data_IF_472117574933
#
_entry.id   IF_472117574933
#
_cell.length_a   1.000
_cell.length_b   1.000
_cell.length_c   1.000
_cell.angle_alpha   90.00
_cell.angle_beta   90.00
_cell.angle_gamma   90.00
#
_symmetry.space_group_name_H-M   'P 1'
#
loop_
_entity.id
_entity.type
_entity.pdbx_description
1 polymer ?
#
# COMPACT_ATOMS: atom_id res chain seq x y z
N UNK A 1 -30.39 -43.40 -41.52
CA UNK A 1 -29.44 -44.29 -41.00
C UNK A 1 -29.77 -43.62 -39.32
N UNK A 2 -30.96 -44.21 -38.80
CA UNK A 2 -31.36 -44.25 -37.95
C UNK A 2 -30.80 -45.09 -36.48
N UNK A 3 -30.78 -44.70 -35.16
CA UNK A 3 -31.04 -45.25 -34.21
C UNK A 3 -30.12 -46.54 -33.46
N UNK A 4 -29.40 -46.31 -32.78
CA UNK A 4 -28.87 -47.27 -31.78
C UNK A 4 -28.10 -47.24 -30.81
N UNK A 5 -28.04 -46.69 -29.40
CA UNK A 5 -28.13 -47.57 -28.66
C UNK A 5 -28.86 -46.34 -27.36
N UNK A 6 -29.56 -47.08 -26.65
CA UNK A 6 -30.44 -46.25 -25.36
C UNK A 6 -30.80 -47.74 -25.24
N UNK A 7 -30.68 -47.62 -23.47
CA UNK A 7 -30.87 -49.11 -22.69
C UNK A 7 -29.66 -50.03 -22.42
N UNK A 8 -28.98 -49.82 -21.31
CA UNK A 8 -29.62 -50.88 -19.79
C UNK A 8 -29.15 -49.74 -18.88
N UNK A 9 -30.03 -49.82 -18.38
CA UNK A 9 -30.64 -48.64 -17.27
C UNK A 9 -30.61 -50.16 -15.95
N UNK A 10 -30.27 -49.27 -14.77
CA UNK A 10 -30.71 -50.31 -12.88
C UNK A 10 -30.16 -51.95 -12.89
N UNK A 11 -29.37 -52.01 -12.10
CA UNK A 11 -29.17 -52.96 -11.25
C UNK A 11 -28.90 -52.43 -9.62
N UNK A 12 -29.07 -52.03 -9.01
CA UNK A 12 -28.62 -51.43 -7.53
C UNK A 12 -28.30 -52.63 -6.60
N UNK A 13 -28.01 -52.44 -5.41
CA UNK A 13 -28.24 -52.92 -4.24
C UNK A 13 -26.47 -53.59 -3.82
N UNK A 14 -26.28 -53.18 -2.14
CA UNK A 14 -25.70 -53.89 -1.21
C UNK A 14 -24.39 -53.80 -0.62
N UNK A 15 -24.01 -52.30 0.20
CA UNK A 15 -23.31 -52.71 1.61
C UNK A 15 -22.73 -54.22 1.36
N UNK A 16 -21.35 -53.92 2.32
CA UNK A 16 -20.46 -54.85 2.25
C UNK A 16 -19.10 -54.56 2.95
N UNK A 17 -19.13 -54.03 4.50
CA UNK A 17 -18.17 -53.64 5.23
C UNK A 17 -17.11 -55.08 4.48
N UNK A 18 -15.48 -54.52 4.72
CA UNK A 18 -14.56 -55.78 4.52
C UNK A 18 -13.18 -55.05 4.89
N UNK A 19 -12.66 -55.91 5.43
CA UNK A 19 -11.75 -55.82 6.31
C UNK A 19 -10.30 -55.15 6.00
N UNK A 20 -9.97 -53.68 5.91
CA UNK A 20 -8.50 -53.47 5.30
C UNK A 20 -7.00 -54.56 5.45
N UNK A 21 -7.03 -55.20 5.01
CA UNK A 21 -5.49 -56.34 5.26
C UNK A 21 -4.72 -55.31 4.69
N UNK A 22 -3.57 -54.78 6.01
CA UNK A 22 -2.29 -54.53 5.87
C UNK A 22 -1.78 -55.67 5.34
N UNK A 23 -0.91 -55.59 3.70
CA UNK A 23 0.39 -55.84 3.37
C UNK A 23 1.82 -55.11 3.84
N UNK A 24 2.08 -56.17 4.55
CA UNK A 24 3.39 -55.90 5.13
C UNK A 24 4.21 -56.65 4.37
N UNK A 25 5.41 -55.87 4.08
CA UNK A 25 6.38 -55.77 2.88
C UNK A 25 7.42 -55.97 3.96
N UNK A 26 7.89 -57.07 4.37
CA UNK A 26 9.40 -57.39 4.73
C UNK A 26 10.88 -56.96 4.12
N UNK A 27 11.61 -56.60 4.64
CA UNK A 27 12.93 -56.93 4.35
C UNK A 27 13.43 -56.69 3.37
N UNK A 28 15.04 -56.63 2.56
CA UNK A 28 16.48 -56.88 2.40
C UNK A 28 17.10 -55.85 3.06
N UNK A 29 18.02 -56.34 3.55
CA UNK A 29 19.40 -55.28 3.84
C UNK A 29 20.32 -56.51 3.22
N UNK A 30 21.50 -56.14 2.65
CA UNK A 30 23.26 -56.56 3.57
C UNK A 30 23.97 -55.61 3.84
N UNK A 31 24.93 -55.68 4.93
CA UNK A 31 25.73 -55.48 5.52
C UNK A 31 27.12 -55.43 4.55
N UNK A 32 27.42 -54.17 4.85
CA UNK A 32 29.32 -53.94 4.72
C UNK A 32 30.06 -53.35 6.06
N UNK A 33 31.30 -54.22 5.90
CA UNK A 33 31.87 -54.19 7.10
C UNK A 33 32.87 -53.32 6.95
N UNK A 34 33.45 -52.85 8.57
CA UNK A 34 34.37 -51.83 9.34
C UNK A 34 35.65 -51.73 8.81
N UNK A 35 36.37 -50.80 8.28
CA UNK A 35 37.86 -51.02 8.72
C UNK A 35 37.85 -49.29 9.74
N UNK A 36 38.65 -49.64 10.82
CA UNK A 36 39.15 -48.77 12.02
C UNK A 36 40.41 -48.36 11.93
N UNK A 37 40.90 -46.92 12.09
CA UNK A 37 41.77 -46.38 12.85
C UNK A 37 42.13 -45.70 14.06
N UNK A 38 42.99 -46.27 15.22
CA UNK A 38 42.94 -45.13 16.30
C UNK A 38 43.89 -44.39 16.03
N UNK A 39 43.78 -43.51 17.23
CA UNK A 39 45.00 -42.59 18.18
C UNK A 39 44.00 -41.20 18.32
N UNK A 40 44.12 -41.05 19.47
CA UNK A 40 44.37 -40.79 21.11
C UNK A 40 44.83 -39.40 21.66
N UNK A 41 44.60 -39.60 22.86
CA UNK A 41 45.00 -38.69 24.20
C UNK A 41 44.60 -37.06 23.32
N UNK A 42 43.59 -36.01 24.45
CA UNK A 42 43.34 -35.83 25.65
C UNK A 42 44.36 -34.66 26.32
N UNK A 43 43.45 -33.92 26.68
CA UNK A 43 43.26 -32.84 28.01
C UNK A 43 42.08 -31.69 28.28
N UNK A 44 42.32 -31.55 29.44
CA UNK A 44 41.32 -30.61 29.75
C UNK A 44 40.98 -29.06 29.73
N UNK A 45 39.60 -28.38 30.18
CA UNK A 45 39.47 -27.42 29.89
C UNK A 45 39.96 -26.04 29.97
N UNK A 46 40.29 -25.26 28.97
CA UNK A 46 40.87 -23.74 28.81
C UNK A 46 39.90 -22.34 28.58
N UNK A 47 39.71 -21.73 29.58
CA UNK A 47 38.53 -20.47 29.99
C UNK A 47 39.31 -19.37 28.66
N UNK A 48 38.74 -19.73 27.25
CA UNK A 48 39.09 -18.41 26.50
C UNK A 48 38.19 -17.65 26.01
N UNK A 49 37.91 -16.50 26.62
CA UNK A 49 36.96 -15.31 26.08
C UNK A 49 37.99 -15.15 24.35
N UNK A 50 37.09 -15.61 23.85
CA UNK A 50 37.12 -14.79 22.31
C UNK A 50 35.67 -15.11 21.69
N UNK A 51 35.16 -13.53 21.51
CA UNK A 51 34.63 -12.85 20.44
C UNK A 51 34.56 -13.69 19.02
N UNK A 52 33.35 -13.56 18.62
CA UNK A 52 33.49 -14.14 17.10
C UNK A 52 32.33 -13.20 16.85
N UNK A 53 32.67 -12.12 16.64
CA UNK A 53 31.81 -10.67 15.92
C UNK A 53 30.53 -11.79 15.77
N UNK A 54 29.33 -11.31 15.83
CA UNK A 54 27.92 -10.97 15.52
C UNK A 54 28.99 -10.03 14.30
N UNK A 55 28.32 -10.58 13.08
CA UNK A 55 28.50 -9.78 11.93
C UNK A 55 26.94 -9.33 11.97
N UNK A 56 26.46 -8.48 12.95
CA UNK A 56 24.96 -7.43 12.15
C UNK A 56 25.33 -7.01 11.14
N UNK A 57 25.12 -7.30 9.87
CA UNK A 57 24.97 -6.24 8.90
C UNK A 57 23.70 -5.79 9.27
N UNK A 58 24.26 -4.46 9.83
CA UNK A 58 23.55 -3.21 9.75
C UNK A 58 23.49 -2.50 8.67
N UNK A 59 22.62 -2.95 7.67
CA UNK A 59 22.47 -2.01 7.10
C UNK A 59 22.07 -0.83 7.47
N UNK A 60 23.09 -0.06 7.44
CA UNK A 60 22.58 1.63 7.99
C UNK A 60 21.49 1.95 7.11
N UNK A 61 20.56 2.73 7.42
CA UNK A 61 19.38 3.32 7.16
C UNK A 61 19.71 4.79 6.85
N UNK A 62 20.20 4.60 5.92
CA UNK A 62 20.34 5.73 4.78
C UNK A 62 19.56 6.87 4.45
N UNK A 63 18.70 7.83 5.37
CA UNK A 63 18.03 8.42 4.89
C UNK A 63 16.51 8.37 4.78
N UNK A 64 15.98 9.05 6.60
CA UNK A 64 14.68 8.69 6.60
C UNK A 64 14.29 9.95 5.36
N UNK A 65 13.58 9.62 4.69
CA UNK A 65 12.57 10.67 4.09
C UNK A 65 11.58 11.16 4.65
N UNK A 66 10.75 12.38 5.22
CA UNK A 66 10.07 13.04 5.70
C UNK A 66 8.74 12.30 4.90
N UNK A 67 7.50 11.75 5.83
CA UNK A 67 6.60 10.79 5.88
C UNK A 67 6.56 9.84 4.94
N UNK A 68 7.60 8.91 4.97
CA UNK A 68 7.98 7.55 4.77
C UNK A 68 8.29 6.88 6.40
N UNK A 69 7.50 5.67 6.68
CA UNK A 69 7.33 5.19 7.62
C UNK A 69 7.49 3.76 7.74
N UNK A 70 8.39 3.19 7.52
CA UNK A 70 8.50 1.22 7.37
C UNK A 70 7.36 0.86 8.88
N UNK A 71 6.62 -0.12 7.97
CA UNK A 71 6.05 -0.85 9.10
C UNK A 71 6.77 -1.69 9.52
N UNK A 72 6.25 -2.00 10.99
CA UNK A 72 6.63 -3.05 11.86
C UNK A 72 6.19 -4.59 11.32
N UNK A 73 7.17 -5.29 10.51
CA UNK A 73 7.06 -6.84 10.15
C UNK A 73 6.09 -7.58 11.15
N UNK A 74 6.38 -7.44 12.83
CA UNK A 74 6.23 -8.71 13.56
C UNK A 74 4.92 -7.79 13.69
N UNK A 75 3.69 -7.32 13.29
CA UNK A 75 2.44 -6.61 13.41
C UNK A 75 1.94 -7.58 12.02
N UNK A 76 2.00 -7.65 11.45
CA UNK A 76 1.49 -8.06 10.05
C UNK A 76 1.84 -10.20 9.88
N UNK A 77 2.44 -10.46 10.63
CA UNK A 77 2.91 -11.81 11.02
C UNK A 77 1.99 -12.65 11.68
N UNK A 78 1.50 -13.93 10.58
CA UNK A 78 -0.11 -14.64 11.10
C UNK A 78 0.65 -16.02 10.20
N UNK A 79 -0.38 -17.05 11.18
CA UNK A 79 -0.41 -18.00 10.05
C UNK A 79 -1.75 -18.09 9.35
N UNK A 80 -1.81 -18.28 8.18
CA UNK A 80 -2.88 -18.93 7.76
C UNK A 80 -3.02 -20.05 6.91
N UNK A 81 -4.12 -20.82 7.62
CA UNK A 81 -4.27 -22.34 7.05
C UNK A 81 -2.64 -22.99 7.25
N UNK A 82 -2.29 -23.20 8.13
CA UNK A 82 -0.31 -23.85 8.23
C UNK A 82 0.27 -22.73 7.25
N UNK A 83 0.29 -21.69 6.61
CA UNK A 83 0.82 -21.00 6.01
C UNK A 83 1.11 -19.68 6.83
N UNK A 84 2.88 -20.09 7.65
CA UNK A 84 3.42 -18.74 8.20
C UNK A 84 3.56 -17.41 7.04
N UNK A 85 3.35 -16.59 7.14
CA UNK A 85 3.59 -15.12 6.55
C UNK A 85 2.70 -13.84 7.58
N UNK A 86 3.07 -12.72 6.04
CA UNK A 86 2.86 -11.52 6.91
C UNK A 86 1.78 -10.95 5.69
N UNK A 87 0.88 -10.96 6.50
CA UNK A 87 -0.61 -10.54 6.07
C UNK A 87 -1.58 -9.16 5.74
N UNK A 88 -1.45 -8.68 5.22
CA UNK A 88 -1.89 -7.35 5.17
C UNK A 88 -3.24 -7.15 4.11
N UNK A 89 -4.21 -5.85 4.71
CA UNK A 89 -5.16 -5.68 3.43
C UNK A 89 -4.73 -4.22 2.95
N UNK A 90 -5.09 -3.61 1.40
CA UNK A 90 -4.96 -2.54 1.33
C UNK A 90 -5.59 -1.34 1.35
N UNK A 91 -5.44 -0.56 1.74
CA UNK A 91 -6.17 0.91 2.33
C UNK A 91 -7.87 1.13 1.99
N UNK A 92 -8.06 0.97 0.40
CA UNK A 92 -8.66 0.45 -0.27
C UNK A 92 -10.11 -0.58 0.36
N UNK A 93 -9.63 -1.52 0.80
CA UNK A 93 -10.55 -2.36 1.19
C UNK A 93 -10.55 -3.51 -0.07
N UNK A 94 -9.71 -3.17 -1.44
CA UNK A 94 -9.95 -4.16 -2.38
C UNK A 94 -9.08 -5.11 -2.79
N UNK A 95 -8.03 -5.09 -1.76
CA UNK A 95 -7.38 -6.31 -2.04
C UNK A 95 -6.51 -6.94 -0.76
N UNK A 96 -6.65 -8.11 -0.82
CA UNK A 96 -5.77 -8.69 1.06
C UNK A 96 -4.48 -9.36 0.23
N UNK A 97 -3.00 -8.85 0.84
CA UNK A 97 -2.11 -9.44 0.27
C UNK A 97 -0.89 -9.98 1.32
N UNK A 98 -0.31 -10.50 0.98
CA UNK A 98 0.71 -11.03 1.86
C UNK A 98 2.42 -11.83 1.59
N UNK A 99 2.85 -11.62 1.68
CA UNK A 99 4.22 -11.74 1.97
C UNK A 99 4.35 -12.95 2.10
N UNK A 100 4.84 -14.26 1.79
CA UNK A 100 5.28 -15.13 2.00
C UNK A 100 6.73 -15.96 2.08
N UNK A 101 7.50 -15.60 3.19
CA UNK A 101 9.01 -16.17 3.51
C UNK A 101 9.05 -17.81 3.43
N UNK A 102 8.29 -18.73 3.30
CA UNK A 102 8.50 -19.91 3.44
C UNK A 102 7.66 -21.02 2.55
N UNK A 103 8.27 -21.94 2.79
CA UNK A 103 7.90 -22.84 1.54
C UNK A 103 8.79 -23.15 0.31
N UNK A 104 8.69 -23.39 -0.83
CA UNK A 104 9.14 -24.44 -1.74
C UNK A 104 9.09 -23.09 -2.71
N UNK A 105 8.17 -21.74 -3.24
CA UNK A 105 8.27 -20.43 -3.42
C UNK A 105 7.92 -19.85 -2.83
N UNK A 106 8.66 -18.70 -2.37
CA UNK A 106 8.77 -17.81 -1.13
C UNK A 106 7.86 -16.60 -2.37
N UNK A 107 7.18 -15.93 -2.01
CA UNK A 107 6.27 -14.96 -2.83
C UNK A 107 5.90 -13.60 -1.88
N UNK A 108 5.33 -12.78 -2.31
CA UNK A 108 4.65 -11.85 -2.70
C UNK A 108 3.50 -11.41 -3.31
N UNK A 109 2.53 -10.56 -3.27
CA UNK A 109 1.37 -11.06 -3.82
C UNK A 109 0.28 -10.02 -3.25
N UNK A 110 -1.01 -10.16 -4.03
CA UNK A 110 -2.61 -9.28 -3.60
C UNK A 110 -3.30 -10.88 -4.87
N UNK A 111 -4.30 -10.89 -3.67
CA UNK A 111 -5.94 -11.00 -4.37
C UNK A 111 -6.98 -10.36 -4.00
N UNK A 112 -8.35 -10.19 -4.86
CA UNK A 112 -9.18 -8.87 -4.10
C UNK A 112 -9.81 -9.82 -3.37
N UNK A 113 -10.19 -9.02 -2.36
CA UNK A 113 -11.12 -9.16 -0.86
C UNK A 113 -11.63 -9.95 -0.77
N UNK A 114 -13.08 -9.91 -2.01
CA UNK A 114 -14.39 -10.85 -1.93
C UNK A 114 -13.78 -12.07 -2.73
N UNK A 115 -14.70 -13.12 -2.98
CA UNK A 115 -15.17 -13.79 -3.77
C UNK A 115 -16.43 -13.72 -4.41
N UNK A 116 -16.65 -12.32 -4.43
CA UNK A 116 -18.07 -12.06 -5.43
C UNK A 116 -17.61 -11.45 -6.79
N UNK A 117 -16.62 -10.69 -6.62
CA UNK A 117 -15.55 -10.44 -7.72
C UNK A 117 -14.10 -11.33 -7.94
N UNK A 118 -14.48 -12.51 -8.14
CA UNK A 118 -12.83 -13.51 -8.29
C UNK A 118 -12.22 -13.27 -9.11
N UNK A 119 -12.07 -11.79 -10.03
CA UNK A 119 -11.09 -11.23 -11.02
C UNK A 119 -10.45 -9.98 -9.78
N UNK A 120 -9.43 -9.94 -10.55
CA UNK A 120 -7.97 -8.76 -9.60
C UNK A 120 -9.02 -7.42 -9.57
N UNK A 121 -9.88 -6.92 -10.62
CA UNK A 121 -10.55 -5.69 -11.01
C UNK A 121 -9.11 -4.52 -11.30
N UNK A 122 -8.50 -5.43 -12.38
CA UNK A 122 -7.48 -4.29 -12.38
C UNK A 122 -7.82 -4.39 -14.02
N UNK A 123 -7.87 -2.96 -14.80
CA UNK A 123 -8.14 -2.60 -16.08
C UNK A 123 -6.51 -2.95 -16.92
N UNK A 124 -6.70 -3.62 -17.91
CA UNK A 124 -6.11 -4.18 -18.92
C UNK A 124 -5.13 -5.53 -18.57
N UNK A 125 -5.54 -6.07 -17.25
CA UNK A 125 -4.85 -7.02 -16.57
C UNK A 125 -5.26 -8.07 -18.05
N UNK A 126 -4.16 -8.77 -18.25
CA UNK A 126 -4.34 -10.19 -19.63
C UNK A 126 -5.09 -11.57 -18.73
N UNK A 127 -5.41 -12.01 -20.01
CA UNK A 127 -5.98 -13.46 -19.16
C UNK A 127 -4.82 -14.24 -19.05
N UNK A 128 -5.07 -15.22 -18.39
CA UNK A 128 -4.22 -15.97 -18.30
C UNK A 128 -4.30 -17.59 -17.81
N UNK A 129 -3.57 -18.66 -18.10
CA UNK A 129 -4.32 -20.24 -18.00
C UNK A 129 -4.51 -20.32 -16.79
N UNK A 130 -5.84 -21.13 -16.29
CA UNK A 130 -6.42 -21.74 -14.79
C UNK A 130 -5.53 -22.91 -14.67
N UNK A 131 -4.81 -22.66 -13.19
CA UNK A 131 -4.21 -23.84 -13.40
C UNK A 131 -5.07 -25.26 -12.83
N UNK A 132 -6.34 -25.29 -12.59
CA UNK A 132 -7.04 -26.85 -13.18
C UNK A 132 -8.11 -26.67 -14.00
N UNK A 133 -8.55 -25.83 -14.96
CA UNK A 133 -9.70 -26.18 -15.81
C UNK A 133 -8.30 -25.98 -17.62
N UNK A 134 -7.06 -25.46 -16.97
CA UNK A 134 -6.48 -25.38 -18.35
C UNK A 134 -6.77 -24.14 -19.63
N UNK A 135 -7.62 -23.77 -18.76
CA UNK A 135 -8.55 -22.43 -20.29
C UNK A 135 -8.07 -20.98 -19.55
N UNK A 136 -8.26 -20.18 -20.34
CA UNK A 136 -7.98 -19.15 -20.09
C UNK A 136 -9.29 -18.00 -18.63
N UNK A 137 -8.77 -17.60 -18.02
CA UNK A 137 -9.46 -16.94 -17.09
C UNK A 137 -8.94 -15.22 -17.09
N UNK A 138 -9.95 -14.59 -16.48
CA UNK A 138 -9.40 -13.73 -15.71
C UNK A 138 -8.49 -13.68 -14.44
N UNK A 139 -7.43 -13.06 -14.43
CA UNK A 139 -6.26 -13.37 -13.28
C UNK A 139 -7.25 -13.19 -11.87
N UNK A 140 -6.90 -13.75 -11.19
CA UNK A 140 -7.11 -13.23 -9.72
C UNK A 140 -6.42 -13.35 -8.83
N UNK A 141 -4.94 -13.34 -8.62
CA UNK A 141 -3.73 -12.74 -7.91
C UNK A 141 -2.52 -12.07 -9.02
N UNK A 142 -1.60 -11.34 -8.55
CA UNK A 142 -0.61 -10.57 -9.21
C UNK A 142 0.09 -11.19 -8.09
N UNK A 143 1.42 -11.67 -8.34
CA UNK A 143 2.22 -12.08 -7.49
C UNK A 143 4.00 -12.02 -7.86
N UNK A 144 4.91 -11.74 -7.02
CA UNK A 144 6.25 -11.74 -7.62
C UNK A 144 6.94 -12.97 -6.82
N UNK A 145 7.39 -13.77 -7.61
CA UNK A 145 8.40 -14.83 -6.44
C UNK A 145 9.88 -14.57 -7.42
N UNK A 146 10.70 -15.16 -6.62
CA UNK A 146 11.82 -15.37 -6.96
C UNK A 146 12.68 -15.80 -8.40
N UNK A 147 11.61 -16.92 -8.43
CA UNK A 147 11.85 -17.81 -9.91
C UNK A 147 11.88 -16.91 -11.44
N UNK A 148 10.48 -16.37 -11.11
CA UNK A 148 9.41 -16.13 -12.68
C UNK A 148 8.92 -14.45 -12.56
N UNK A 149 9.39 -13.54 -11.34
CA UNK A 149 9.23 -12.66 -11.38
C UNK A 149 8.08 -12.10 -11.05
N UNK A 150 7.35 -10.79 -11.37
CA UNK A 150 6.47 -10.04 -11.52
C UNK A 150 5.24 -11.20 -12.43
N UNK A 151 4.23 -11.31 -12.03
CA UNK A 151 2.91 -11.98 -13.14
C UNK A 151 1.39 -12.25 -12.77
N UNK A 152 0.71 -11.93 -13.31
CA UNK A 152 -0.79 -12.30 -13.16
C UNK A 152 -0.81 -14.02 -13.13
N UNK A 153 -1.89 -14.62 -12.31
CA UNK A 153 -2.17 -15.53 -11.98
C UNK A 153 -3.60 -15.80 -11.96
N UNK A 154 -4.04 -17.21 -11.85
CA UNK A 154 -5.61 -17.91 -11.51
C UNK A 154 -5.25 -18.59 -10.66
N UNK A 155 -5.38 -18.43 -9.50
CA UNK A 155 -5.31 -19.52 -8.38
C UNK A 155 -6.92 -20.18 -7.66
N UNK A 156 -6.79 -21.09 -7.79
CA UNK A 156 -7.96 -21.98 -7.22
C UNK A 156 -7.93 -22.00 -5.64
N UNK A 157 -7.03 -20.76 -5.15
CA UNK A 157 -6.78 -20.81 -3.46
C UNK A 157 -6.73 -19.68 -3.17
N UNK A 158 -7.16 -19.44 -1.97
CA UNK A 158 -7.11 -17.63 -1.24
C UNK A 158 -5.40 -17.74 -0.54
N UNK A 159 -4.35 -17.87 -1.10
CA UNK A 159 -3.15 -18.11 -0.40
C UNK A 159 -2.99 -16.43 0.37
N UNK A 160 -3.07 -15.58 -0.23
CA UNK A 160 -2.92 -14.31 0.21
C UNK A 160 -3.91 -13.72 1.12
N UNK A 161 -4.52 -14.82 1.37
CA UNK A 161 -5.84 -14.28 2.66
C UNK A 161 -5.51 -14.60 3.95
N UNK A 162 -5.80 -14.26 5.06
CA UNK A 162 -5.52 -14.16 6.35
C UNK A 162 -7.06 -15.31 6.44
N UNK A 163 -7.15 -16.35 7.42
CA UNK A 163 -7.65 -17.20 7.32
C UNK A 163 -7.54 -17.97 8.57
N UNK A 164 -8.00 -18.34 10.06
CA UNK A 164 -9.72 -17.06 10.35
C UNK A 164 -8.97 -15.90 10.58
N UNK A 165 -9.87 -14.90 10.11
CA UNK A 165 -9.79 -13.28 10.40
C UNK A 165 -9.38 -12.62 9.38
N UNK A 166 -9.37 -11.18 9.21
CA UNK A 166 -8.97 -10.31 8.77
C UNK A 166 -7.57 -9.74 9.23
N UNK A 167 -6.68 -9.25 7.91
CA UNK A 167 -5.46 -9.19 8.13
C UNK A 167 -5.79 -7.62 8.24
N UNK A 168 -4.44 -6.87 9.37
CA UNK A 168 -4.62 -5.49 9.45
C UNK A 168 -4.20 -4.84 8.25
N UNK A 169 -4.71 -3.50 8.17
CA UNK A 169 -4.68 -2.53 6.94
C UNK A 169 -3.30 -2.22 7.17
N UNK A 170 -2.45 -2.21 5.90
CA UNK A 170 -0.96 -1.39 5.47
C UNK A 170 -1.42 -0.41 4.94
N UNK A 171 -0.98 0.78 6.16
CA UNK A 171 -1.21 2.24 5.54
C UNK A 171 -0.40 2.62 4.11
N UNK A 172 -0.47 3.98 4.21
CA UNK A 172 0.26 4.46 3.03
C UNK A 172 1.23 4.75 3.31
N UNK A 173 2.27 5.05 2.36
CA UNK A 173 3.38 5.60 2.59
C UNK A 173 4.51 4.68 3.61
N UNK A 174 3.52 3.26 4.25
CA UNK A 174 4.34 2.33 4.98
C UNK A 174 4.85 0.84 4.36
N UNK A 175 6.34 1.23 4.02
CA UNK A 175 6.65 -0.26 3.37
C UNK A 175 6.62 -1.18 4.33
N UNK A 176 6.58 -2.52 4.37
CA UNK A 176 6.54 -3.90 5.08
C UNK A 176 7.61 -4.77 3.93
N UNK A 177 8.82 -4.67 5.07
CA UNK A 177 9.97 -5.45 4.49
C UNK A 177 9.99 -6.70 5.43
N UNK A 178 9.79 -8.16 4.86
CA UNK A 178 9.88 -9.46 5.19
C UNK A 178 11.09 -10.25 4.55
N UNK A 179 11.27 -11.41 4.80
CA UNK A 179 11.41 -12.54 3.62
C UNK A 179 12.56 -12.42 2.33
N UNK A 180 12.80 -11.22 2.36
CA UNK A 180 13.61 -10.50 1.40
C UNK A 180 12.43 -9.86 0.36
N UNK A 181 10.92 -9.64 0.23
CA UNK A 181 10.26 -8.81 -0.26
C UNK A 181 9.89 -7.63 0.52
N UNK A 182 9.63 -6.54 -0.39
CA UNK A 182 8.99 -5.91 0.06
C UNK A 182 7.55 -5.09 -0.51
N UNK A 183 6.44 -4.98 -0.13
CA UNK A 183 5.47 -4.24 0.05
C UNK A 183 5.18 -3.19 -0.06
N UNK A 184 4.59 -2.21 -0.92
CA UNK A 184 3.56 -0.69 -0.02
C UNK A 184 2.48 -0.34 -0.86
N UNK A 185 1.88 0.33 0.07
CA UNK A 185 0.68 1.10 -0.32
C UNK A 185 0.76 2.12 -0.84
N UNK A 186 0.22 2.65 -1.54
CA UNK A 186 0.07 4.42 -2.15
C UNK A 186 -0.91 4.66 -2.68
N UNK A 187 -1.37 5.53 -3.44
CA UNK A 187 -2.77 6.25 -3.34
C UNK A 187 -2.68 5.99 -5.03
N UNK A 188 -1.34 5.50 -5.75
CA UNK A 188 -1.60 5.29 -6.77
C UNK A 188 -1.68 3.75 -7.16
N UNK A 189 -1.49 3.04 -6.04
CA UNK A 189 -1.52 1.70 -6.06
C UNK A 189 -0.99 0.89 -4.94
N UNK A 190 -1.14 -0.77 -5.03
CA UNK A 190 -0.52 -1.56 -4.18
C UNK A 190 1.18 -1.96 -5.22
N UNK A 191 1.92 -2.03 -4.30
CA UNK A 191 3.81 -2.57 -5.10
C UNK A 191 4.18 -3.48 -3.94
N UNK A 192 4.57 -4.79 -4.85
CA UNK A 192 5.70 -5.72 -3.93
C UNK A 192 6.79 -5.50 -4.91
N UNK A 193 7.77 -6.27 -4.20
CA UNK A 193 8.85 -6.47 -5.21
C UNK A 193 9.91 -7.80 -3.95
N UNK A 194 10.49 -8.87 -5.02
CA UNK A 194 11.78 -9.25 -4.34
C UNK A 194 13.08 -8.48 -4.22
N UNK A 195 13.50 -8.47 -3.36
CA UNK A 195 14.64 -7.08 -2.62
C UNK A 195 15.56 -7.87 -3.56
N UNK A 196 16.06 -8.88 -3.98
CA UNK A 196 17.08 -9.65 -4.37
C UNK A 196 17.53 -9.41 -5.59
N UNK A 197 16.63 -9.48 -6.67
CA UNK A 197 16.47 -9.06 -8.13
C UNK A 197 15.94 -7.63 -8.26
N UNK A 198 15.28 -7.28 -7.27
CA UNK A 198 14.43 -5.66 -8.26
C UNK A 198 13.53 -5.71 -8.52
N UNK A 199 13.36 -6.96 -9.49
CA UNK A 199 11.81 -6.96 -10.03
C UNK A 199 10.90 -7.13 -9.02
N UNK A 200 9.22 -6.47 -9.57
CA UNK A 200 7.95 -6.46 -9.25
C UNK A 200 7.03 -5.43 -9.44
N UNK A 201 5.72 -5.46 -8.97
CA UNK A 201 4.93 -4.93 -9.41
C UNK A 201 4.46 -3.69 -9.02
N UNK A 202 3.64 -3.06 -9.77
CA UNK A 202 2.59 -2.11 -9.33
C UNK A 202 1.26 -2.49 -10.13
N UNK A 203 -0.03 -1.97 -9.04
CA UNK A 203 -0.74 -2.03 -9.97
C UNK A 203 -1.82 -1.42 -8.30
N UNK A 204 -3.39 -0.83 -9.51
CA UNK A 204 -4.44 -0.53 -8.76
C UNK A 204 -5.99 -0.56 -9.98
N UNK A 205 -6.76 -0.36 -9.38
CA UNK A 205 -8.07 -0.29 -10.35
C UNK A 205 -7.71 0.34 -12.22
N UNK A 206 -7.20 1.59 -11.70
CA UNK A 206 -6.97 1.99 -13.18
C UNK A 206 -6.08 1.38 -13.88
N UNK A 207 -4.74 0.47 -13.50
CA UNK A 207 -4.18 -0.52 -14.44
C UNK A 207 -2.78 -1.06 -13.68
N UNK A 208 -1.49 -1.49 -14.21
CA UNK A 208 -0.63 -2.11 -13.79
C UNK A 208 0.63 -1.73 -14.43
N UNK A 209 1.73 -2.27 -13.24
CA UNK A 209 2.81 -2.22 -14.32
C UNK A 209 4.30 -3.31 -13.72
N UNK A 210 4.96 -3.93 -14.41
CA UNK A 210 5.33 -5.25 -13.95
C UNK A 210 6.95 -4.55 -13.41
N UNK A 211 6.72 -3.34 -13.17
CA UNK A 211 7.80 -2.64 -12.42
C UNK A 211 7.68 -1.90 -10.72
N UNK A 212 8.33 -2.25 -10.25
CA UNK A 212 7.73 -1.72 -8.44
C UNK A 212 8.25 -0.38 -8.58
N UNK A 213 6.99 0.13 -7.99
CA UNK A 213 6.41 2.49 -7.64
C UNK A 213 7.46 2.00 -5.92
N UNK A 214 8.42 3.03 -6.02
CA UNK A 214 9.27 2.58 -4.53
C UNK A 214 8.89 4.31 -4.15
N UNK A 215 8.11 4.12 -3.10
CA UNK A 215 7.68 5.14 -2.09
C UNK A 215 8.36 6.03 -1.51
N UNK A 216 10.12 6.30 -1.81
CA UNK A 216 11.23 6.85 -1.41
C UNK A 216 11.08 7.49 -2.64
N UNK A 217 11.40 6.86 -3.72
CA UNK A 217 11.36 7.63 -5.24
C UNK A 217 10.08 8.82 -5.26
N UNK A 218 9.10 8.32 -5.21
CA UNK A 218 7.65 9.18 -4.93
C UNK A 218 7.48 9.99 -4.50
N UNK A 219 7.91 9.95 -3.13
CA UNK A 219 8.21 11.17 -2.17
C UNK A 219 9.68 11.97 -2.36
N UNK A 220 10.17 11.62 -3.38
CA UNK A 220 11.57 12.61 -4.05
C UNK A 220 10.85 12.84 -5.51
N UNK A 221 9.91 12.45 -5.81
CA UNK A 221 9.17 13.34 -7.06
C UNK A 221 8.10 13.99 -6.54
N UNK A 222 7.51 14.17 -5.52
CA UNK A 222 6.61 14.81 -5.16
C UNK A 222 7.72 16.13 -4.04
N UNK A 223 8.70 15.99 -3.69
CA UNK A 223 9.30 16.65 -2.66
C UNK A 223 10.08 17.01 -3.95
N UNK A 224 10.33 17.99 -4.63
CA UNK A 224 11.47 18.17 -5.78
C UNK A 224 12.75 18.44 -4.67
N UNK A 225 14.10 17.51 -5.52
CA UNK A 225 15.08 17.77 -4.58
C UNK A 225 15.65 19.47 -4.12
N UNK A 226 15.45 19.50 -2.91
CA UNK A 226 16.38 20.40 -2.31
C UNK A 226 17.32 20.94 -3.01
N UNK A 227 17.10 21.93 -4.26
CA UNK A 227 18.40 22.49 -4.78
C UNK A 227 18.52 23.11 -3.80
N UNK A 228 19.69 23.54 -3.41
CA UNK A 228 20.80 23.94 -2.26
C UNK A 228 19.94 25.67 -2.29
N UNK A 229 18.98 25.47 -1.44
CA UNK A 229 18.35 26.91 -1.40
C UNK A 229 19.32 27.75 0.10
N UNK A 230 19.40 28.57 -0.46
CA UNK A 230 20.11 29.74 -0.10
C UNK A 230 20.01 29.36 2.05
N UNK A 231 20.38 29.29 2.41
CA UNK A 231 20.05 29.28 4.03
C UNK A 231 18.47 29.69 4.31
N UNK A 232 17.83 29.36 4.77
CA UNK A 232 16.66 29.98 4.77
C UNK A 232 16.84 31.07 6.00
N UNK A 233 16.60 32.62 5.55
CA UNK A 233 17.00 33.70 7.12
C UNK A 233 16.32 33.51 8.10
N UNK A 234 16.89 33.27 9.23
CA UNK A 234 16.32 32.59 10.48
C UNK A 234 15.43 32.84 10.99
N UNK A 235 14.70 33.84 10.45
CA UNK A 235 13.13 34.18 10.60
C UNK A 235 12.11 33.64 10.19
N UNK A 236 11.28 32.44 10.55
CA UNK A 236 9.95 31.59 9.97
C UNK A 236 9.02 32.63 10.11
N UNK A 237 8.10 32.72 9.38
CA UNK A 237 6.92 33.23 8.72
C UNK A 237 7.14 34.40 7.83
N UNK A 238 7.16 33.72 6.18
CA UNK A 238 6.31 34.78 5.46
C UNK A 238 6.84 34.23 4.08
N UNK A 239 5.69 33.13 3.86
CA UNK A 239 6.26 33.06 1.90
C UNK A 239 5.06 34.17 1.80
N UNK A 240 5.32 34.46 0.39
CA UNK A 240 4.53 36.01 -0.26
C UNK A 240 4.45 35.51 -1.73
N UNK A 241 3.35 36.22 -2.29
CA UNK A 241 3.28 36.49 -3.69
C UNK A 241 2.15 37.02 -4.14
N UNK A 242 2.61 37.79 -4.61
CA UNK A 242 1.23 38.99 -5.62
C UNK A 242 0.50 39.68 -4.84
N UNK A 243 1.29 40.50 -3.56
CA UNK A 243 0.55 40.87 -2.62
C UNK A 243 0.07 40.36 -1.00
N UNK A 244 -0.13 38.94 -1.45
CA UNK A 244 -0.42 37.77 -0.21
C UNK A 244 1.00 37.62 0.33
N UNK A 245 0.20 37.58 1.62
CA UNK A 245 1.15 36.72 2.79
C UNK A 245 0.42 35.22 3.02
N UNK A 246 1.21 34.39 3.18
CA UNK A 246 0.29 32.76 4.15
C UNK A 246 1.12 32.76 4.52
N UNK A 247 0.18 31.82 5.67
CA UNK A 247 0.48 31.32 7.01
C UNK A 247 -0.10 29.49 7.16
N UNK A 248 0.75 28.83 7.35
CA UNK A 248 -0.10 27.37 7.84
C UNK A 248 -0.58 27.42 8.98
N UNK A 249 -1.45 26.99 8.78
CA UNK A 249 -3.27 26.78 9.87
C UNK A 249 -2.87 25.40 10.78
N UNK A 250 -2.82 24.47 9.26
CA UNK A 250 -2.59 22.93 9.78
C UNK A 250 -0.95 22.56 9.50
N UNK A 251 -0.72 21.89 9.56
CA UNK A 251 1.19 21.07 9.18
C UNK A 251 1.58 22.44 8.35
N UNK A 252 2.51 21.37 7.59
CA UNK A 252 3.75 22.26 6.84
C UNK A 252 3.63 21.87 5.42
N UNK A 253 2.59 23.22 4.88
CA UNK A 253 2.68 23.36 2.98
C UNK A 253 3.67 24.10 2.82
N UNK A 254 4.31 23.68 1.74
CA UNK A 254 5.20 24.12 0.50
C UNK A 254 4.68 25.47 0.27
N UNK A 255 5.77 26.66 -0.02
CA UNK A 255 5.13 27.79 -0.05
C UNK A 255 4.84 27.67 -1.98
N UNK A 256 5.86 27.05 -1.91
CA UNK A 256 5.43 27.23 -3.43
C UNK A 256 3.67 26.77 -3.79
N UNK A 257 3.43 25.64 -3.34
CA UNK A 257 2.04 24.56 -3.43
C UNK A 257 1.09 26.15 -3.08
N UNK A 258 1.40 26.36 -1.84
CA UNK A 258 0.34 27.64 -1.38
C UNK A 258 0.29 29.19 -2.66
N UNK A 259 1.09 29.04 -3.08
CA UNK A 259 1.19 30.11 -3.81
C UNK A 259 0.20 29.90 -5.44
N UNK A 260 0.46 28.45 -5.86
CA UNK A 260 0.17 27.90 -6.72
C UNK A 260 -1.54 27.60 -6.66
N UNK A 261 -2.04 27.30 -5.17
CA UNK A 261 -3.02 26.65 -5.05
C UNK A 261 -4.32 28.11 -4.81
N UNK A 262 -3.74 29.31 -4.34
CA UNK A 262 -4.21 30.65 -4.33
C UNK A 262 -3.93 31.57 -5.33
N UNK A 263 -3.07 31.32 -6.23
CA UNK A 263 -3.24 32.04 -7.35
C UNK A 263 -4.14 31.42 -8.79
N UNK A 264 -4.71 29.88 -8.85
CA UNK A 264 -5.21 29.62 -9.21
C UNK A 264 -7.00 29.93 -9.00
N UNK A 265 -7.05 29.56 -7.17
CA UNK A 265 -7.92 29.91 -6.74
C UNK A 265 -8.44 31.24 -7.27
N UNK A 266 -7.74 31.96 -7.14
CA UNK A 266 -8.27 33.59 -7.54
C UNK A 266 -8.63 33.91 -8.68
N UNK A 267 -7.87 33.34 -10.09
CA UNK A 267 -8.41 33.16 -11.06
C UNK A 267 -9.90 32.37 -11.37
N UNK A 268 -9.91 31.65 -11.03
CA UNK A 268 -11.62 30.49 -11.02
C UNK A 268 -12.60 31.34 -10.64
N UNK A 269 -12.29 31.83 -9.63
CA UNK A 269 -13.50 33.06 -8.78
C UNK A 269 -12.88 34.32 -8.40
N UNK A 270 -13.08 34.95 -9.80
CA UNK A 270 -12.77 36.39 -9.76
C UNK A 270 -13.61 37.25 -8.48
N UNK A 271 -14.69 37.01 -8.50
CA UNK A 271 -15.54 37.43 -7.58
C UNK A 271 -15.55 37.07 -6.16
N UNK A 272 -15.14 36.28 -5.79
CA UNK A 272 -14.81 35.41 -4.80
C UNK A 272 -15.58 34.25 -4.74
N UNK A 273 -15.78 33.51 -3.20
CA UNK A 273 -16.96 32.68 -2.87
C UNK A 273 -15.83 31.31 -2.33
N UNK A 274 -16.51 30.28 -1.69
CA UNK A 274 -16.14 29.00 -2.13
C UNK A 274 -15.83 28.20 -3.08
N UNK A 275 -14.61 27.83 -3.39
CA UNK A 275 -14.48 27.31 -4.70
C UNK A 275 -13.61 25.77 -4.71
N UNK A 276 -13.63 25.24 -5.18
CA UNK A 276 -12.41 23.66 -5.48
C UNK A 276 -11.49 24.23 -6.37
N UNK A 277 -9.98 24.24 -6.26
CA UNK A 277 -9.18 24.13 -6.96
C UNK A 277 -8.90 22.84 -7.37
N UNK A 278 -8.79 22.20 -8.52
CA UNK A 278 -8.61 21.18 -8.96
C UNK A 278 -7.20 21.16 -10.23
N UNK A 279 -6.61 20.02 -10.25
CA UNK A 279 -5.29 19.94 -11.69
C UNK A 279 -4.07 20.50 -10.74
N UNK A 280 -4.13 20.86 -9.07
CA UNK A 280 -2.88 20.74 -8.52
C UNK A 280 -1.75 19.94 -8.97
N UNK A 281 -0.43 20.23 -8.66
CA UNK A 281 0.17 19.22 -8.57
C UNK A 281 0.24 17.78 -8.02
N UNK A 282 0.26 16.70 -8.68
CA UNK A 282 0.26 15.46 -7.91
C UNK A 282 -1.20 15.04 -8.40
N UNK A 283 -1.66 15.71 -8.54
CA UNK A 283 -3.22 15.65 -9.18
C UNK A 283 -4.50 15.72 -7.73
N UNK A 284 -3.58 16.96 -6.97
CA UNK A 284 -4.40 17.15 -5.54
C UNK A 284 -5.64 17.66 -5.79
N UNK A 285 -6.71 18.04 -4.56
CA UNK A 285 -7.64 18.65 -4.83
C UNK A 285 -7.52 19.85 -3.67
N UNK A 286 -7.69 21.40 -4.08
CA UNK A 286 -8.07 22.09 -2.42
C UNK A 286 -9.18 23.00 -2.24
N UNK A 287 -9.50 22.85 -1.34
CA UNK A 287 -11.01 23.96 -0.86
C UNK A 287 -10.81 25.14 -0.66
N UNK A 288 -10.75 26.51 -1.43
CA UNK A 288 -10.49 27.47 -0.77
C UNK A 288 -12.07 28.38 -0.74
N UNK A 289 -11.65 29.32 -0.09
CA UNK A 289 -12.97 30.54 0.13
C UNK A 289 -12.51 32.11 0.77
N UNK A 290 -13.10 32.73 0.07
CA UNK A 290 -12.88 34.13 0.60
C UNK A 290 -13.44 34.33 1.95
N UNK A 291 -13.43 35.12 2.89
CA UNK A 291 -13.82 35.37 3.88
C UNK A 291 -12.76 35.38 5.57
N UNK A 292 -12.77 36.30 6.38
CA UNK A 292 -11.64 35.91 7.35
C UNK A 292 -12.69 35.41 8.12
N UNK A 293 -11.79 34.38 8.86
CA UNK A 293 -11.72 33.57 9.62
C UNK A 293 -11.08 34.28 11.24
N UNK A 294 -10.46 35.10 10.53
CA UNK A 294 -9.20 36.28 10.93
C UNK A 294 -9.46 38.02 10.50
N UNK A 295 -9.42 38.81 11.58
CA UNK A 295 -9.19 40.15 10.91
C UNK A 295 -7.93 40.06 10.14
N UNK A 296 -8.08 40.61 8.53
CA UNK A 296 -6.88 41.11 7.88
C UNK A 296 -6.26 39.80 6.62
N UNK A 297 -7.40 38.32 6.75
CA UNK A 297 -6.81 37.14 5.99
C UNK A 297 -7.73 37.64 4.81
N UNK A 298 -7.75 37.53 3.38
CA UNK A 298 -8.40 37.22 2.46
C UNK A 298 -8.90 36.00 2.29
N UNK A 299 -8.79 35.05 2.40
CA UNK A 299 -9.25 33.96 2.92
C UNK A 299 -8.13 32.52 3.38
N UNK A 300 -9.19 31.87 3.13
CA UNK A 300 -8.55 29.81 3.96
C UNK A 300 -8.42 28.89 2.41
N UNK A 301 -7.61 27.99 2.30
CA UNK A 301 -7.50 26.99 2.03
C UNK A 301 -7.17 25.62 2.41
N UNK A 302 -7.65 24.28 2.44
CA UNK A 302 -7.90 23.72 2.37
C UNK A 302 -7.24 22.06 1.66
N UNK A 303 -6.75 21.24 2.14
CA UNK A 303 -6.32 19.86 1.08
C UNK A 303 -5.95 18.90 2.08
N UNK A 304 -6.84 17.48 2.11
CA UNK A 304 -5.98 16.14 2.70
C UNK A 304 -5.86 16.65 4.29
N UNK A 305 -6.38 17.13 5.01
CA UNK A 305 -6.45 17.41 6.33
C UNK A 305 -5.07 18.87 6.91
N UNK A 306 -4.29 19.23 5.42
CA UNK A 306 -3.43 20.09 5.58
C UNK A 306 -4.28 21.78 5.39
N UNK A 307 -3.86 22.96 6.19
CA UNK A 307 -4.31 24.13 5.44
C UNK A 307 -3.45 25.40 5.66
N UNK A 308 -3.68 26.49 4.60
CA UNK A 308 -3.28 27.58 4.94
C UNK A 308 -4.09 28.61 4.86
N UNK A 309 -3.79 30.51 5.43
CA UNK A 309 -4.40 31.18 5.10
C UNK A 309 -3.78 32.38 4.43
N UNK A 310 -4.09 32.96 3.72
CA UNK A 310 -3.76 34.29 3.14
C UNK A 310 -4.27 35.50 3.05
N UNK A 311 -3.20 36.26 3.80
CA UNK A 311 -3.35 37.67 3.98
C UNK A 311 -2.96 38.77 3.17
N UNK A 312 -3.83 39.31 2.57
CA UNK A 312 -4.00 41.05 1.98
C UNK A 312 -2.68 41.77 2.71
N UNK A 313 -1.72 42.63 1.64
CA UNK A 313 -0.98 43.35 2.07
C UNK A 313 -1.51 44.71 2.40
N UNK A 314 -1.33 45.42 3.44
CA UNK A 314 -2.07 46.54 3.56
C UNK A 314 -1.28 47.74 2.45
N UNK A 315 -2.56 48.43 2.04
CA UNK A 315 -2.19 49.26 0.52
C UNK A 315 -2.79 49.29 -0.76
N UNK A 316 -2.98 47.88 -1.31
CA UNK A 316 -3.37 47.55 -2.09
C UNK A 316 -4.92 47.33 -2.73
N UNK A 317 -5.85 47.96 -3.42
CA UNK A 317 -7.82 48.32 -3.24
C UNK A 317 -8.10 46.56 -4.05
N UNK A 318 -7.55 45.64 -3.90
CA UNK A 318 -7.86 44.11 -3.75
C UNK A 318 -8.89 44.19 -2.27
N UNK A 319 -8.07 44.48 -1.54
CA UNK A 319 -8.75 44.00 -0.40
C UNK A 319 -10.04 44.83 -0.07
N UNK A 320 -10.34 45.10 -0.06
CA UNK A 320 -11.90 46.07 -0.28
C UNK A 320 -12.85 45.85 -0.55
N UNK A 321 -13.10 45.06 -1.27
CA UNK A 321 -14.04 44.03 -2.16
C UNK A 321 -14.85 43.49 -1.48
N UNK A 322 -15.39 42.91 -0.24
CA UNK A 322 -16.21 41.86 -0.12
C UNK A 322 -17.11 43.00 1.29
N UNK A 323 -18.43 43.35 0.75
CA UNK A 323 -19.48 43.37 1.75
C UNK A 323 -19.97 42.77 3.00
N UNK A 324 -20.35 42.79 3.88
CA UNK A 324 -20.61 41.70 4.97
C UNK A 324 -21.05 40.73 4.11
N UNK A 325 -20.82 39.92 3.64
CA UNK A 325 -20.99 38.68 4.12
C UNK A 325 -20.81 38.10 5.16
N UNK A 326 -21.92 37.95 6.19
CA UNK A 326 -22.06 36.66 7.20
C UNK A 326 -21.22 35.72 7.28
N UNK A 327 -19.76 35.53 8.05
CA UNK A 327 -18.82 34.25 8.29
C UNK A 327 -19.54 33.07 8.18
N UNK A 328 -19.54 32.26 7.58
CA UNK A 328 -19.52 31.11 7.66
C UNK A 328 -18.79 30.58 8.69
N UNK A 329 -20.23 30.10 9.57
CA UNK A 329 -19.59 28.98 10.58
C UNK A 329 -19.37 27.82 10.24
N UNK A 330 -18.11 27.30 10.24
CA UNK A 330 -18.10 25.87 9.68
C UNK A 330 -18.50 24.34 10.22
N UNK A 331 -19.46 24.63 10.79
CA UNK A 331 -21.17 24.11 11.10
C UNK A 331 -21.77 24.13 9.97
N UNK A 332 -21.98 24.42 9.41
CA UNK A 332 -23.00 24.46 7.90
C UNK A 332 -22.73 24.85 6.81
N UNK A 333 -21.69 24.26 6.78
CA UNK A 333 -21.23 23.94 5.38
C UNK A 333 -21.36 22.36 5.14
N UNK A 334 -22.72 22.30 4.30
CA UNK A 334 -23.12 21.08 3.77
C UNK A 334 -22.19 19.88 3.02
N UNK A 335 -21.48 19.21 3.36
CA UNK A 335 -20.97 18.50 2.98
C UNK A 335 -21.71 17.21 1.57
N UNK A 336 -21.64 17.35 0.65
CA UNK A 336 -21.95 16.77 -0.46
C UNK A 336 -22.88 15.40 0.03
N UNK A 337 -23.91 14.83 -0.93
CA UNK A 337 -24.70 13.91 -0.40
C UNK A 337 -23.86 12.31 0.03
N UNK A 338 -22.54 11.89 -0.05
CA UNK A 338 -21.94 11.18 0.49
C UNK A 338 -21.23 11.44 1.53
N UNK A 339 -20.98 12.74 2.30
CA UNK A 339 -20.03 12.85 3.56
C UNK A 339 -20.98 13.54 4.43
N UNK A 340 -20.29 12.84 5.96
CA UNK A 340 -21.10 13.35 7.31
C UNK A 340 -20.00 14.11 7.61
N UNK A 341 -20.76 15.21 8.25
CA UNK A 341 -19.78 15.97 8.80
C UNK A 341 -19.90 15.90 10.39
N UNK A 342 -18.45 15.33 11.34
CA UNK A 342 -18.42 14.97 12.62
C UNK A 342 -18.49 16.33 13.67
N UNK A 343 -18.26 16.14 15.09
CA UNK A 343 -18.49 17.32 15.75
C UNK A 343 -17.59 18.27 15.63
N UNK A 344 -16.36 17.89 15.31
CA UNK A 344 -14.95 18.45 15.13
C UNK A 344 -14.97 19.31 13.70
N UNK A 345 -15.89 19.05 12.78
CA UNK A 345 -16.16 19.85 11.77
C UNK A 345 -15.33 18.96 10.46
N UNK A 346 -14.98 17.61 10.87
CA UNK A 346 -14.40 17.05 9.68
C UNK A 346 -15.17 16.04 8.68
N UNK A 347 -15.13 16.04 7.22
CA UNK A 347 -16.16 15.44 6.45
C UNK A 347 -15.69 13.83 6.56
N UNK A 348 -16.18 13.12 7.13
CA UNK A 348 -16.22 11.29 6.65
C UNK A 348 -17.09 10.76 5.43
N UNK A 349 -16.75 9.95 4.93
CA UNK A 349 -17.17 9.36 4.27
C UNK A 349 -18.58 8.38 4.60
N UNK A 350 -19.57 8.91 4.94
CA UNK A 350 -20.99 8.13 5.05
C UNK A 350 -21.24 6.83 4.77
N UNK A 351 -21.85 6.03 5.70
CA UNK A 351 -22.28 4.73 5.45
C UNK A 351 -23.44 4.87 4.77
#
# INVERSE_FOLDING_TARGET
MAQMNKLLDRTGRAAGNGPFRMRVWATFAPLIVVAATLGGCGSAPENGTADHGATTSSHAATGSIPGVVPADPNSYRADSGGVDGYYFTSPSGLWRCAIIPGGHNPQAGCQPSTNTRPDMGVAGAPTVEDQFTHGQAQPNAIRVDRSSGPRFDHLGQAIFWLTPGEAQMLPYNSPLTAGGFTCNTQETGVSCRDDQSGRGFTFSTAGFSMSYSDVEAWARTISPPAAQAPEPPADGTNCGARGFRFENVHGSTPCDFMVEVWSRYRADAPAGGAHTVEGLAGGSIAFCSDGPDVPGSAGTCGYGGWGFRAFGEAGRPEAAASGLVRGLDFREASCTLRFVLDADGVCHLGR
#
